data_IF_367431587536
#
_entry.id   IF_367431587536
#
_cell.length_a   1.000
_cell.length_b   1.000
_cell.length_c   1.000
_cell.angle_alpha   90.00
_cell.angle_beta   90.00
_cell.angle_gamma   90.00
#
_symmetry.space_group_name_H-M   'P 1'
#
loop_
_entity.id
_entity.type
_entity.pdbx_description
1 polymer ?
#
# COMPACT_ATOMS: atom_id res chain seq x y z
N UNK A 1 10.11 9.30 23.88
CA UNK A 1 8.86 9.26 24.97
C UNK A 1 8.37 10.93 24.32
N UNK A 2 6.88 10.81 24.79
CA UNK A 2 6.23 11.87 24.53
C UNK A 2 4.94 12.18 25.93
N UNK A 3 5.16 13.90 26.09
CA UNK A 3 4.37 14.17 27.06
C UNK A 3 3.60 14.58 26.62
N UNK A 4 2.05 15.32 26.93
CA UNK A 4 0.76 15.67 26.14
C UNK A 4 -0.55 15.32 27.42
N UNK A 5 -1.19 17.17 27.70
CA UNK A 5 -2.02 17.16 27.92
C UNK A 5 -2.14 16.34 29.65
N UNK A 6 -0.88 15.67 30.32
CA UNK A 6 -1.04 14.81 31.33
C UNK A 6 -0.81 14.06 31.24
N UNK A 7 -0.54 12.83 29.58
CA UNK A 7 -0.37 11.86 29.70
C UNK A 7 1.14 11.69 29.63
N UNK A 8 1.48 10.46 29.69
CA UNK A 8 2.70 9.99 29.88
C UNK A 8 3.07 8.86 29.01
N UNK A 9 3.63 8.82 27.66
CA UNK A 9 3.45 8.16 26.66
C UNK A 9 5.24 7.69 26.71
N UNK A 10 5.53 6.13 26.28
CA UNK A 10 6.57 5.66 26.06
C UNK A 10 6.22 4.78 24.55
N UNK A 11 7.36 4.96 23.34
CA UNK A 11 6.95 4.34 22.36
C UNK A 11 8.41 3.73 21.95
N UNK A 12 8.26 2.27 22.17
CA UNK A 12 9.38 1.58 21.63
C UNK A 12 9.40 0.91 20.38
N UNK A 13 9.67 1.62 19.20
CA UNK A 13 9.52 0.75 18.07
C UNK A 13 10.31 -0.21 17.64
N UNK A 14 11.11 -0.92 18.74
CA UNK A 14 11.66 -2.42 18.38
C UNK A 14 10.59 -3.26 18.79
N UNK A 15 9.55 -2.78 19.75
CA UNK A 15 8.62 -4.15 19.85
C UNK A 15 7.41 -4.10 19.33
N UNK A 16 7.30 -1.99 18.74
CA UNK A 16 6.14 -1.41 18.40
C UNK A 16 4.78 -1.47 19.93
N UNK A 17 5.42 -1.41 20.59
CA UNK A 17 4.65 -1.08 22.37
C UNK A 17 4.40 0.35 22.57
N UNK A 18 3.19 0.32 22.82
CA UNK A 18 2.91 1.93 23.43
C UNK A 18 2.43 1.77 24.96
N UNK A 19 3.38 2.43 25.90
CA UNK A 19 2.87 2.40 27.05
C UNK A 19 2.45 3.60 27.61
N UNK A 20 1.59 3.61 28.36
CA UNK A 20 1.17 4.83 29.62
C UNK A 20 2.05 4.96 30.69
N UNK A 21 2.41 6.07 30.99
CA UNK A 21 3.69 5.79 32.12
C UNK A 21 2.87 6.57 33.56
N UNK A 22 3.30 6.37 34.59
CA UNK A 22 2.84 7.37 35.75
C UNK A 22 4.02 8.60 35.28
N UNK A 23 3.91 9.92 35.87
CA UNK A 23 5.30 11.21 35.73
C UNK A 23 5.96 10.57 36.28
N UNK A 24 6.30 9.97 37.80
CA UNK A 24 7.57 9.71 38.49
C UNK A 24 8.34 8.48 37.26
N UNK A 25 7.81 7.64 37.01
CA UNK A 25 8.33 6.84 35.76
C UNK A 25 8.68 7.69 34.31
N UNK A 26 7.97 8.66 33.87
CA UNK A 26 8.36 9.11 32.85
C UNK A 26 9.88 9.72 33.08
N UNK A 27 9.54 10.72 34.31
CA UNK A 27 11.18 11.53 34.70
C UNK A 27 12.40 10.72 34.76
N UNK A 28 12.00 9.20 35.84
CA UNK A 28 13.02 7.85 36.15
C UNK A 28 13.55 7.62 34.81
N UNK A 29 13.01 7.30 33.68
CA UNK A 29 13.32 7.03 32.51
C UNK A 29 14.08 7.75 31.46
N UNK A 30 13.14 8.84 31.59
CA UNK A 30 14.32 10.23 31.09
C UNK A 30 15.65 10.59 31.55
N UNK A 31 15.63 10.80 32.81
CA UNK A 31 16.73 10.59 33.03
C UNK A 31 18.14 9.34 32.94
N UNK A 32 17.22 8.38 33.19
CA UNK A 32 18.14 7.35 32.88
C UNK A 32 18.87 6.97 31.49
N UNK A 33 17.97 7.59 30.54
CA UNK A 33 17.98 7.54 28.95
C UNK A 33 18.80 8.63 29.19
N UNK A 34 19.29 9.98 29.87
CA UNK A 34 20.18 10.81 29.50
C UNK A 34 21.29 10.69 29.99
N UNK A 35 21.16 9.55 30.73
CA UNK A 35 23.00 8.83 31.44
C UNK A 35 23.05 8.11 31.08
N UNK A 36 22.78 7.06 30.18
CA UNK A 36 22.53 6.06 29.31
C UNK A 36 23.08 4.44 30.29
N UNK A 37 22.09 5.17 32.19
CA UNK A 37 22.17 4.23 32.92
C UNK A 37 20.68 3.73 33.52
N UNK A 38 20.38 2.69 33.61
CA UNK A 38 19.43 2.02 33.69
C UNK A 38 19.19 1.75 35.42
N UNK A 39 20.05 2.04 36.36
CA UNK A 39 20.48 1.62 37.89
C UNK A 39 19.34 2.32 38.78
N UNK A 40 18.99 3.62 37.96
CA UNK A 40 17.40 4.31 39.18
C UNK A 40 16.15 3.67 38.95
N UNK A 41 16.62 2.64 37.85
CA UNK A 41 15.07 1.87 37.62
C UNK A 41 14.81 0.93 38.93
N UNK A 42 13.41 0.90 39.42
CA UNK A 42 12.93 0.12 40.47
C UNK A 42 12.56 -1.39 39.17
N UNK A 43 12.76 -2.82 40.44
CA UNK A 43 13.11 -3.39 39.59
C UNK A 43 11.81 -4.01 38.99
N UNK A 44 10.61 -3.49 39.42
CA UNK A 44 9.48 -4.48 38.71
C UNK A 44 9.40 -3.60 37.34
N UNK A 45 9.24 -1.92 37.06
CA UNK A 45 9.22 -1.16 36.47
C UNK A 45 10.56 -1.99 35.35
N UNK A 46 11.82 -2.34 35.90
CA UNK A 46 12.60 -2.74 34.99
C UNK A 46 12.07 -4.08 34.41
N UNK A 47 11.34 -4.88 34.52
CA UNK A 47 11.20 -5.87 34.29
C UNK A 47 9.92 -5.91 32.57
N UNK A 48 9.22 -4.98 33.41
CA UNK A 48 8.28 -3.97 32.48
C UNK A 48 9.12 -3.88 31.02
N UNK A 49 9.83 -2.73 30.93
CA UNK A 49 10.77 -2.72 30.25
C UNK A 49 11.42 -3.28 29.58
N UNK A 50 11.81 -4.60 30.30
CA UNK A 50 12.86 -5.45 29.36
C UNK A 50 11.55 -6.80 28.13
N UNK A 51 10.21 -6.58 29.20
CA UNK A 51 8.87 -7.52 28.39
C UNK A 51 8.77 -6.87 27.00
N UNK A 52 8.91 -5.72 27.14
CA UNK A 52 8.33 -4.61 25.85
C UNK A 52 10.30 -3.92 24.80
N UNK A 53 11.11 -4.49 25.54
CA UNK A 53 12.21 -4.44 25.04
C UNK A 53 12.93 -2.94 25.09
N UNK A 54 12.06 -2.27 25.57
CA UNK A 54 13.00 -0.87 26.06
C UNK A 54 14.39 -1.12 26.61
N UNK A 55 14.61 -2.11 27.69
CA UNK A 55 15.73 -2.19 27.86
C UNK A 55 16.39 -3.79 27.48
N UNK A 56 17.49 -3.62 26.61
CA UNK A 56 17.92 -4.84 26.33
C UNK A 56 19.20 -5.28 27.27
N UNK A 57 19.64 -6.44 26.80
CA UNK A 57 20.87 -6.83 27.60
C UNK A 57 21.88 -6.25 26.69
N UNK A 58 21.67 -6.07 25.37
CA UNK A 58 23.22 -5.05 24.63
C UNK A 58 22.48 -4.75 23.48
N UNK A 59 22.87 -3.34 23.17
CA UNK A 59 22.16 -2.86 21.84
C UNK A 59 22.80 -3.13 20.63
N UNK A 60 24.58 -3.51 20.92
CA UNK A 60 25.32 -3.73 19.69
C UNK A 60 24.37 -4.95 19.07
N UNK A 61 23.61 -6.60 19.98
CA UNK A 61 23.32 -7.19 19.21
C UNK A 61 22.31 -7.41 18.67
N UNK A 62 21.50 -6.37 19.67
CA UNK A 62 19.58 -6.03 18.55
C UNK A 62 19.89 -5.26 17.73
N UNK A 63 20.41 -4.32 17.47
CA UNK A 63 21.15 -3.65 15.95
C UNK A 63 21.50 -4.50 15.21
N UNK A 64 22.79 -5.77 15.52
CA UNK A 64 22.89 -6.66 14.72
C UNK A 64 22.24 -7.40 13.90
N UNK A 65 21.37 -7.88 15.26
CA UNK A 65 20.22 -8.39 14.58
C UNK A 65 19.00 -7.73 13.55
N UNK A 66 18.90 -6.78 13.89
CA UNK A 66 18.31 -6.03 12.94
C UNK A 66 18.93 -5.89 11.07
N UNK A 67 20.07 -5.90 11.29
CA UNK A 67 20.79 -5.27 10.81
C UNK A 67 20.92 -6.86 9.33
N UNK A 68 21.03 -7.72 10.32
CA UNK A 68 20.98 -9.18 9.82
C UNK A 68 19.63 -9.21 9.17
N UNK A 69 18.69 -9.37 9.80
CA UNK A 69 17.47 -9.32 9.10
C UNK A 69 17.12 -8.60 7.75
N UNK A 70 17.26 -7.39 8.11
CA UNK A 70 17.55 -6.48 7.02
C UNK A 70 18.53 -7.24 5.68
N UNK A 71 19.91 -7.87 6.04
CA UNK A 71 20.29 -7.86 4.81
C UNK A 71 19.86 -9.34 3.88
N UNK A 72 19.49 -10.19 4.89
CA UNK A 72 18.57 -11.59 4.29
C UNK A 72 17.73 -10.97 3.67
N UNK A 73 16.58 -10.10 3.98
CA UNK A 73 15.37 -9.65 2.87
C UNK A 73 15.86 -9.16 2.02
N UNK A 74 16.92 -8.30 1.74
CA UNK A 74 17.64 -7.52 1.25
C UNK A 74 18.10 -8.34 -0.53
N UNK A 75 18.71 -9.38 0.05
CA UNK A 75 19.31 -10.54 -0.51
C UNK A 75 19.07 -11.44 -0.89
N UNK A 76 18.11 -11.99 0.12
CA UNK A 76 17.11 -13.36 -0.57
C UNK A 76 16.38 -12.88 -1.84
N UNK A 77 17.00 -14.58 -2.48
CA UNK A 77 16.99 -14.57 -3.94
C UNK A 77 15.73 -15.87 -4.00
N UNK A 78 14.85 -16.11 -2.51
CA UNK A 78 14.00 -17.21 -2.46
C UNK A 78 12.39 -16.70 -3.34
N UNK A 79 12.71 -15.17 -2.97
CA UNK A 79 10.95 -14.41 -3.50
C UNK A 79 11.06 -13.52 -5.07
N UNK A 80 10.63 -13.56 -5.88
CA UNK A 80 10.58 -12.67 -7.13
C UNK A 80 9.49 -11.67 -6.79
N UNK A 81 9.72 -10.35 -6.53
CA UNK A 81 8.44 -9.24 -6.92
C UNK A 81 8.60 -8.61 -7.91
N UNK A 82 7.51 -8.65 -8.40
CA UNK A 82 7.09 -7.63 -9.98
C UNK A 82 6.38 -7.13 -10.20
N UNK A 83 6.46 -5.40 -10.24
CA UNK A 83 5.28 -4.51 -10.70
C UNK A 83 5.59 -4.81 -12.15
N UNK A 84 4.39 -5.15 -12.95
CA UNK A 84 4.40 -4.95 -14.06
C UNK A 84 3.22 -4.12 -14.74
N UNK A 85 3.41 -3.45 -15.45
CA UNK A 85 2.89 -2.20 -16.46
C UNK A 85 2.50 -2.57 -18.03
N UNK A 86 1.25 -3.09 -18.40
CA UNK A 86 1.17 -3.74 -19.73
C UNK A 86 1.25 -2.86 -20.65
N UNK A 87 0.52 -1.40 -20.03
CA UNK A 87 0.84 -0.36 -20.68
C UNK A 87 0.86 1.37 -19.68
N UNK A 88 1.72 2.53 -20.41
CA UNK A 88 1.44 3.47 -19.22
C UNK A 88 0.00 4.17 -19.97
N UNK A 89 -0.71 3.91 -21.03
CA UNK A 89 -2.12 4.55 -21.68
C UNK A 89 -3.35 4.36 -20.29
N UNK A 90 -3.99 5.07 -19.93
CA UNK A 90 -5.24 4.91 -19.13
C UNK A 90 -5.83 5.87 -19.84
N UNK A 91 -7.46 5.03 -19.43
CA UNK A 91 -8.51 5.64 -20.26
C UNK A 91 -9.01 7.02 -19.29
N UNK A 92 -8.59 7.17 -18.13
CA UNK A 92 -8.88 8.12 -17.45
C UNK A 92 -7.78 9.51 -17.11
N UNK A 93 -8.55 10.84 -16.99
CA UNK A 93 -7.64 11.84 -16.92
C UNK A 93 -7.70 12.86 -15.62
N UNK A 94 -7.59 12.36 -14.72
CA UNK A 94 -7.44 12.63 -13.68
C UNK A 94 -5.87 13.54 -13.09
N UNK A 95 -6.57 15.34 -12.64
CA UNK A 95 -5.29 15.98 -12.64
C UNK A 95 -4.62 16.21 -11.91
N UNK A 96 -4.88 14.89 -10.70
CA UNK A 96 -3.86 14.52 -10.18
C UNK A 96 -2.77 13.51 -10.08
N UNK A 97 -2.60 13.10 -11.12
CA UNK A 97 -2.23 11.59 -11.91
C UNK A 97 -0.91 11.66 -11.60
N UNK A 98 -0.12 10.91 -11.30
CA UNK A 98 1.35 11.21 -10.79
C UNK A 98 2.17 10.74 -12.55
N UNK A 99 1.59 9.85 -12.55
CA UNK A 99 2.19 9.40 -13.99
C UNK A 99 1.83 10.32 -15.39
N UNK A 100 1.36 11.02 -15.14
CA UNK A 100 1.21 11.81 -15.91
C UNK A 100 0.52 12.19 -17.33
N UNK A 101 0.57 13.15 -18.34
CA UNK A 101 -0.47 12.79 -19.67
C UNK A 101 0.83 11.79 -20.21
N UNK A 102 0.87 10.66 -20.72
CA UNK A 102 2.24 10.28 -21.27
C UNK A 102 1.38 10.39 -23.00
N UNK A 103 2.21 11.58 -23.78
CA UNK A 103 2.18 11.83 -25.10
C UNK A 103 1.69 10.73 -26.10
N UNK A 104 2.39 9.46 -25.78
CA UNK A 104 2.41 8.05 -26.28
C UNK A 104 2.24 7.41 -25.21
N UNK A 105 1.26 6.37 -25.52
CA UNK A 105 0.78 5.10 -24.73
C UNK A 105 1.41 3.81 -25.06
N UNK A 106 2.01 3.81 -24.85
CA UNK A 106 2.95 2.32 -25.12
C UNK A 106 2.51 1.42 -24.53
N UNK A 107 2.17 -0.10 -25.41
CA UNK A 107 1.83 -1.00 -24.90
C UNK A 107 3.23 -2.18 -24.76
N UNK A 108 3.01 -3.16 -24.20
CA UNK A 108 3.80 -4.02 -24.08
C UNK A 108 3.61 -4.91 -25.38
N UNK A 109 5.00 -5.36 -25.82
CA UNK A 109 5.21 -6.32 -27.05
C UNK A 109 5.18 -7.94 -26.69
N UNK A 110 5.35 -8.60 -27.79
CA UNK A 110 5.47 -10.29 -27.45
C UNK A 110 6.88 -10.26 -26.94
N UNK A 111 7.45 -9.12 -27.79
CA UNK A 111 9.48 -9.45 -27.28
C UNK A 111 9.68 -9.61 -25.71
N UNK A 112 8.96 -8.61 -25.41
CA UNK A 112 9.15 -7.74 -23.78
C UNK A 112 8.12 -8.98 -23.04
N UNK A 113 7.36 -9.62 -23.42
CA UNK A 113 6.27 -10.70 -22.50
C UNK A 113 7.33 -11.58 -22.40
N UNK A 114 7.91 -11.90 -23.68
CA UNK A 114 8.91 -13.23 -24.00
C UNK A 114 10.20 -13.05 -22.83
N UNK A 115 10.81 -11.74 -22.71
CA UNK A 115 11.99 -11.35 -22.06
C UNK A 115 11.49 -11.61 -20.85
N UNK A 116 10.28 -11.05 -20.14
CA UNK A 116 9.87 -11.43 -18.77
C UNK A 116 10.13 -12.74 -18.47
N UNK A 117 9.40 -13.54 -19.23
CA UNK A 117 9.65 -14.98 -19.40
C UNK A 117 11.34 -15.56 -18.40
N UNK A 118 11.78 -14.89 -19.62
CA UNK A 118 13.37 -15.48 -19.74
C UNK A 118 14.38 -14.84 -18.59
N UNK A 119 13.41 -13.75 -18.58
CA UNK A 119 14.26 -13.20 -16.88
C UNK A 119 13.40 -13.65 -15.75
N UNK A 120 12.35 -13.89 -15.47
CA UNK A 120 11.79 -15.02 -14.26
C UNK A 120 12.33 -16.34 -14.32
N UNK A 121 13.30 -17.15 -15.49
CA UNK A 121 13.76 -18.28 -15.55
C UNK A 121 15.49 -17.74 -14.84
N UNK A 122 15.81 -17.14 -14.92
CA UNK A 122 17.04 -16.66 -14.60
C UNK A 122 17.35 -17.15 -13.52
N UNK A 123 16.36 -16.54 -12.56
CA UNK A 123 15.90 -16.40 -11.08
C UNK A 123 15.79 -17.95 -11.07
N UNK A 124 16.32 -18.81 -11.30
CA UNK A 124 16.08 -20.17 -10.68
C UNK A 124 15.89 -20.45 -9.37
N UNK A 125 16.63 -19.65 -8.22
CA UNK A 125 16.58 -20.24 -7.10
C UNK A 125 14.92 -19.64 -6.57
N UNK A 126 14.32 -18.43 -6.73
CA UNK A 126 12.94 -17.98 -6.98
C UNK A 126 12.10 -19.43 -6.76
N UNK A 127 11.23 -19.47 -5.43
CA UNK A 127 10.33 -20.03 -5.11
C UNK A 127 8.75 -19.58 -5.30
N UNK A 128 8.89 -18.47 -4.88
CA UNK A 128 7.92 -17.65 -5.18
C UNK A 128 7.76 -16.13 -6.14
N UNK A 129 6.63 -15.99 -6.88
CA UNK A 129 6.98 -15.26 -7.96
C UNK A 129 5.36 -14.59 -7.69
N UNK A 130 5.66 -13.00 -7.00
CA UNK A 130 4.58 -12.09 -6.19
C UNK A 130 4.56 -10.97 -7.96
N UNK A 131 3.33 -11.05 -8.22
CA UNK A 131 3.19 -9.64 -9.54
C UNK A 131 1.96 -8.95 -9.17
N UNK A 132 2.34 -7.43 -9.37
CA UNK A 132 1.42 -6.78 -9.41
C UNK A 132 0.81 -5.91 -10.49
N UNK A 133 -0.09 -5.91 -11.15
CA UNK A 133 -0.39 -5.17 -12.32
C UNK A 133 -0.72 -3.89 -11.77
N UNK A 134 -0.23 -2.86 -12.67
CA UNK A 134 0.16 -1.67 -12.53
C UNK A 134 0.00 -1.20 -13.69
N UNK A 135 0.54 0.13 -14.24
CA UNK A 135 0.64 1.12 -14.92
C UNK A 135 -0.61 2.17 -15.41
N UNK A 136 -0.78 2.96 -16.17
CA UNK A 136 -1.60 3.76 -16.63
C UNK A 136 -3.03 3.24 -16.44
N UNK A 137 -3.60 2.34 -16.69
CA UNK A 137 -4.80 1.59 -16.31
C UNK A 137 -4.49 -0.11 -17.24
N UNK A 138 -4.55 -1.00 -16.11
CA UNK A 138 -3.74 -2.08 -16.75
C UNK A 138 -4.63 -3.23 -17.54
N UNK A 139 -6.01 -2.71 -17.05
CA UNK A 139 -7.29 -3.56 -17.80
C UNK A 139 -7.63 -3.04 -19.43
N UNK A 140 -6.76 -2.25 -19.84
CA UNK A 140 -6.50 -1.28 -21.32
C UNK A 140 -6.09 -2.91 -22.08
N UNK A 141 -4.99 -3.61 -21.15
CA UNK A 141 -4.17 -4.65 -21.70
C UNK A 141 -4.60 -6.24 -21.44
N UNK A 142 -5.97 -6.29 -21.10
CA UNK A 142 -6.58 -7.32 -20.37
C UNK A 142 -5.72 -8.99 -20.63
N UNK A 143 -6.27 -8.69 -22.31
CA UNK A 143 -5.37 -9.54 -22.87
C UNK A 143 -4.03 -10.51 -22.74
N UNK A 144 -3.19 -8.84 -22.72
CA UNK A 144 -1.57 -9.62 -22.27
C UNK A 144 -1.69 -10.45 -20.91
N UNK A 145 -2.09 -9.39 -19.73
CA UNK A 145 -2.15 -10.07 -18.57
C UNK A 145 -2.54 -11.46 -18.42
N UNK A 146 -3.45 -11.96 -19.08
CA UNK A 146 -3.52 -13.34 -19.35
C UNK A 146 -2.61 -13.89 -20.41
N UNK A 147 -1.85 -13.88 -21.34
CA UNK A 147 -1.26 -14.59 -21.90
C UNK A 147 0.28 -14.72 -21.06
N UNK A 148 0.54 -13.71 -20.15
CA UNK A 148 1.52 -13.32 -19.73
C UNK A 148 1.48 -14.13 -18.09
N UNK A 149 0.48 -14.33 -17.63
CA UNK A 149 -0.10 -15.06 -16.61
C UNK A 149 0.29 -16.20 -16.61
N UNK A 150 -0.36 -16.86 -17.59
CA UNK A 150 -0.44 -18.35 -18.26
C UNK A 150 0.73 -18.79 -18.79
N UNK A 151 1.75 -17.97 -19.21
CA UNK A 151 3.13 -18.39 -19.13
C UNK A 151 4.00 -18.00 -17.61
N UNK A 152 3.77 -17.75 -17.17
CA UNK A 152 4.14 -17.32 -15.89
C UNK A 152 3.87 -19.16 -14.90
N UNK A 153 2.54 -18.97 -15.17
CA UNK A 153 2.04 -20.19 -14.18
C UNK A 153 2.52 -22.02 -14.90
N UNK A 154 2.83 -21.51 -16.11
CA UNK A 154 3.20 -22.81 -16.85
C UNK A 154 5.16 -23.03 -16.16
N UNK A 155 5.40 -22.11 -15.75
CA UNK A 155 6.67 -22.10 -15.22
C UNK A 155 6.89 -22.97 -13.61
N UNK A 156 5.88 -23.23 -12.98
CA UNK A 156 5.89 -24.42 -11.82
C UNK A 156 6.19 -23.53 -10.88
N UNK A 157 6.52 -22.16 -10.38
CA UNK A 157 6.58 -21.44 -9.62
C UNK A 157 5.70 -21.09 -8.57
N UNK A 158 5.45 -21.04 -6.96
CA UNK A 158 4.26 -20.52 -6.60
C UNK A 158 3.69 -19.25 -7.19
N UNK A 159 2.81 -18.67 -7.41
CA UNK A 159 2.21 -17.13 -8.34
C UNK A 159 1.73 -16.92 -7.88
N UNK A 160 1.73 -15.49 -7.14
CA UNK A 160 0.10 -14.78 -6.56
C UNK A 160 0.38 -13.65 -7.37
N UNK A 161 -0.38 -12.75 -7.52
CA UNK A 161 -1.13 -11.80 -7.96
C UNK A 161 -1.96 -10.62 -7.38
N UNK A 162 -1.59 -9.36 -7.35
CA UNK A 162 -2.49 -8.18 -6.74
C UNK A 162 -2.63 -7.33 -8.82
N UNK A 163 -3.71 -6.74 -8.49
CA UNK A 163 -3.96 -5.45 -9.63
C UNK A 163 -4.20 -4.34 -8.73
N UNK A 164 -3.72 -2.81 -9.41
CA UNK A 164 -4.21 -1.67 -9.03
C UNK A 164 -4.86 -0.89 -10.56
N UNK A 165 -5.95 -0.93 -10.48
CA UNK A 165 -6.66 -0.46 -11.34
C UNK A 165 -7.90 1.03 -11.12
N UNK A 166 -8.23 1.60 -12.28
CA UNK A 166 -9.24 2.45 -11.68
C UNK A 166 -10.52 1.89 -12.07
N UNK A 167 -11.22 0.48 -12.12
CA UNK A 167 -11.91 -0.61 -12.20
C UNK A 167 -13.26 -0.58 -12.83
N UNK A 168 -12.74 0.77 -13.66
CA UNK A 168 -14.23 1.23 -14.78
C UNK A 168 -14.26 -0.10 -16.17
N UNK A 169 -13.05 -1.08 -16.30
CA UNK A 169 -12.90 -1.43 -17.38
C UNK A 169 -13.72 -3.08 -17.13
N UNK A 170 -13.75 -3.38 -15.83
CA UNK A 170 -14.49 -4.71 -15.47
C UNK A 170 -15.89 -4.92 -15.99
N UNK A 171 -15.51 -6.36 -16.49
CA UNK A 171 -17.20 -6.67 -16.54
C UNK A 171 -17.25 -8.22 -16.32
N UNK A 172 -17.97 -8.91 -16.49
CA UNK A 172 -18.33 -10.29 -16.04
C UNK A 172 -17.36 -11.34 -16.10
N UNK A 173 -16.86 -11.13 -17.26
CA UNK A 173 -15.67 -12.15 -18.29
C UNK A 173 -14.27 -11.83 -17.45
N UNK A 174 -13.75 -10.74 -17.27
CA UNK A 174 -12.43 -10.28 -16.57
C UNK A 174 -12.69 -10.45 -14.79
N UNK A 175 -14.00 -10.27 -14.31
CA UNK A 175 -14.00 -10.65 -12.88
C UNK A 175 -14.12 -12.06 -12.86
N UNK A 176 -14.63 -13.09 -13.57
CA UNK A 176 -14.37 -14.31 -13.33
C UNK A 176 -13.46 -15.29 -13.78
N UNK A 177 -12.36 -14.68 -14.67
CA UNK A 177 -11.09 -14.53 -15.26
C UNK A 177 -10.05 -14.18 -13.83
N UNK A 178 -10.36 -13.21 -12.67
CA UNK A 178 -9.49 -12.93 -11.63
C UNK A 178 -8.79 -14.45 -10.99
N UNK A 179 -9.62 -15.50 -10.78
CA UNK A 179 -9.10 -16.80 -10.14
C UNK A 179 -8.30 -17.68 -10.88
N UNK A 180 -8.63 -18.15 -12.14
CA UNK A 180 -7.55 -18.68 -13.22
C UNK A 180 -6.07 -17.64 -13.00
N UNK A 181 -6.28 -16.07 -12.92
CA UNK A 181 -5.18 -15.40 -13.16
C UNK A 181 -4.32 -15.64 -11.35
N UNK A 182 -5.12 -16.21 -10.62
CA UNK A 182 -4.44 -15.54 -9.42
C UNK A 182 -4.76 -14.27 -8.69
N UNK A 183 -5.62 -13.77 -9.24
CA UNK A 183 -5.40 -12.25 -8.73
C UNK A 183 -6.32 -12.48 -7.37
N UNK A 184 -5.77 -12.26 -5.92
CA UNK A 184 -6.23 -12.15 -5.24
C UNK A 184 -6.77 -11.02 -4.24
N UNK A 185 -6.19 -10.14 -5.07
CA UNK A 185 -6.29 -8.52 -4.25
C UNK A 185 -6.38 -7.79 -5.31
N UNK A 186 -7.18 -6.72 -5.99
CA UNK A 186 -7.76 -5.55 -6.27
C UNK A 186 -8.01 -4.28 -5.63
N UNK A 187 -6.92 -3.32 -6.20
CA UNK A 187 -6.85 -2.61 -5.48
C UNK A 187 -7.82 -0.70 -6.19
N UNK A 188 -8.86 -0.68 -6.06
CA UNK A 188 -9.77 0.31 -7.07
C UNK A 188 -9.67 1.88 -6.11
N UNK A 189 -9.62 2.80 -7.08
CA UNK A 189 -9.70 4.23 -6.63
C UNK A 189 -11.09 4.75 -6.55
N UNK A 190 -11.65 5.21 -5.40
CA UNK A 190 -12.35 5.95 -5.17
C UNK A 190 -12.12 7.61 -4.09
N UNK A 191 -12.23 8.54 -5.06
CA UNK A 191 -11.87 9.82 -4.37
C UNK A 191 -13.00 10.59 -3.58
N UNK A 192 -13.93 10.18 -3.59
CA UNK A 192 -15.75 10.47 -2.77
C UNK A 192 -16.58 10.15 -3.52
N UNK A 193 -18.42 10.40 -3.02
CA UNK A 193 -19.18 10.18 -3.32
C UNK A 193 -18.94 10.90 -4.93
N UNK A 194 -20.45 10.51 -5.52
CA UNK A 194 -20.19 10.75 -7.22
C UNK A 194 -20.19 12.07 -7.90
N UNK A 195 -20.73 12.77 -6.88
CA UNK A 195 -19.91 14.59 -7.20
C UNK A 195 -18.35 15.24 -7.30
N UNK A 196 -18.28 14.66 -6.08
CA UNK A 196 -16.40 14.44 -5.65
C UNK A 196 -15.40 13.70 -6.39
N UNK A 197 -16.00 12.32 -6.75
CA UNK A 197 -15.25 11.31 -7.68
C UNK A 197 -14.97 11.99 -8.72
N UNK A 198 -16.23 12.39 -9.49
CA UNK A 198 -16.17 12.24 -11.20
C UNK A 198 -15.86 13.75 -11.82
N UNK A 199 -15.90 14.68 -10.70
CA UNK A 199 -14.79 16.09 -10.40
C UNK A 199 -13.18 15.88 -10.81
N UNK A 200 -12.74 14.23 -10.19
CA UNK A 200 -11.28 14.24 -9.92
C UNK A 200 -11.21 12.84 -10.36
N UNK A 201 -11.49 12.23 -11.02
CA UNK A 201 -11.37 11.25 -11.64
C UNK A 201 -12.74 10.53 -12.76
N UNK A 202 -12.46 11.21 -13.83
CA UNK A 202 -13.10 11.24 -15.04
C UNK A 202 -13.04 10.77 -16.25
N UNK A 203 -13.45 10.27 -17.03
CA UNK A 203 -12.79 9.61 -18.38
C UNK A 203 -12.09 10.68 -19.52
N UNK A 204 -11.04 10.23 -20.28
CA UNK A 204 -10.42 11.10 -21.10
C UNK A 204 -11.88 11.60 -22.03
N UNK A 205 -11.72 12.74 -22.00
CA UNK A 205 -14.07 13.46 -22.56
C UNK A 205 -14.40 14.03 -21.88
N UNK A 206 -14.17 13.91 -20.36
CA UNK A 206 -14.72 14.67 -19.46
C UNK A 206 -16.57 13.54 -18.95
N UNK A 207 -16.16 12.73 -19.23
CA UNK A 207 -17.62 11.68 -18.96
C UNK A 207 -17.19 11.26 -17.38
N UNK A 208 -18.58 10.98 -16.84
CA UNK A 208 -18.21 10.64 -15.05
C UNK A 208 -18.28 9.09 -15.34
N UNK A 209 -17.87 8.40 -14.31
CA UNK A 209 -16.92 6.60 -13.80
C UNK A 209 -17.55 6.25 -13.08
N UNK A 210 -17.97 7.15 -11.53
CA UNK A 210 -18.81 6.66 -9.98
C UNK A 210 -19.51 5.82 -10.17
N UNK A 211 -20.59 6.08 -11.29
CA UNK A 211 -21.61 4.93 -11.00
C UNK A 211 -20.99 3.45 -11.60
N UNK A 212 -20.41 3.90 -12.54
CA UNK A 212 -20.42 2.32 -13.69
C UNK A 212 -19.07 1.30 -12.94
N UNK A 213 -18.03 2.28 -11.93
CA UNK A 213 -16.98 1.64 -10.77
C UNK A 213 -17.89 1.28 -9.33
N UNK A 214 -19.11 1.47 -9.29
CA UNK A 214 -19.70 1.18 -8.35
C UNK A 214 -20.63 -0.09 -8.79
N UNK A 215 -21.38 -0.45 -9.97
CA UNK A 215 -21.62 -1.61 -10.78
C UNK A 215 -20.84 -2.82 -10.77
N UNK A 216 -19.07 -2.04 -11.23
CA UNK A 216 -18.12 -3.21 -11.21
C UNK A 216 -17.55 -3.82 -9.85
N UNK A 217 -17.86 -2.64 -8.54
CA UNK A 217 -17.09 -3.37 -7.29
C UNK A 217 -18.35 -4.63 -6.77
N UNK A 218 -19.81 -4.36 -7.44
CA UNK A 218 -21.06 -5.46 -7.13
C UNK A 218 -20.56 -6.53 -8.04
N UNK A 219 -20.33 -6.47 -9.26
CA UNK A 219 -19.89 -7.36 -10.06
C UNK A 219 -18.47 -8.39 -9.84
N UNK A 220 -17.85 -7.35 -9.19
CA UNK A 220 -16.53 -8.25 -8.86
C UNK A 220 -17.09 -9.10 -7.69
N UNK A 221 -17.86 -8.48 -6.31
CA UNK A 221 -18.27 -9.54 -5.10
C UNK A 221 -19.12 -10.40 -5.59
N UNK A 222 -20.15 -10.26 -6.53
CA UNK A 222 -20.65 -11.50 -6.91
C UNK A 222 -19.31 -12.49 -7.72
N UNK A 223 -18.87 -12.26 -9.03
CA UNK A 223 -18.37 -13.39 -9.85
C UNK A 223 -17.03 -13.48 -8.96
N UNK A 224 -16.45 -12.82 -8.08
CA UNK A 224 -14.87 -13.85 -7.66
C UNK A 224 -15.11 -13.33 -6.29
N UNK A 225 -15.88 -14.09 -5.76
CA UNK A 225 -15.82 -13.81 -4.35
C UNK A 225 -14.86 -14.30 -3.46
N UNK A 226 -14.13 -14.50 -4.22
CA UNK A 226 -12.59 -15.08 -3.92
C UNK A 226 -11.57 -13.96 -3.59
N UNK A 227 -11.78 -12.87 -4.30
CA UNK A 227 -10.69 -11.78 -4.64
C UNK A 227 -11.27 -10.76 -3.82
N UNK A 228 -10.21 -9.69 -2.90
CA UNK A 228 -10.60 -8.97 -2.16
C UNK A 228 -10.79 -7.65 -2.64
N UNK A 229 -11.28 -6.96 -2.60
CA UNK A 229 -11.34 -5.80 -3.32
C UNK A 229 -11.55 -4.47 -2.04
N UNK A 230 -9.90 -3.52 -2.19
CA UNK A 230 -10.31 -2.68 -1.38
C UNK A 230 -10.02 -1.19 -1.82
N UNK A 231 -10.71 -0.49 -1.52
CA UNK A 231 -11.43 0.33 -2.32
C UNK A 231 -10.37 1.77 -1.10
N UNK A 232 -9.41 2.61 -2.09
CA UNK A 232 -8.60 3.07 -2.04
C UNK A 232 -9.10 4.71 -2.19
N UNK A 233 -9.34 5.36 -1.06
CA UNK A 233 -9.54 6.52 -1.64
C UNK A 233 -8.82 7.95 -0.96
N UNK A 234 -7.85 8.91 -2.13
CA UNK A 234 -6.92 9.42 -2.08
C UNK A 234 -7.24 10.76 -1.57
N UNK A 235 -7.04 10.99 -0.19
CA UNK A 235 -7.25 12.41 0.46
C UNK A 235 -6.64 13.80 0.23
N UNK A 236 -6.87 14.94 -0.47
CA UNK A 236 -6.02 16.18 0.02
C UNK A 236 -7.32 16.99 1.08
N UNK A 237 -6.67 18.07 0.37
CA UNK A 237 -7.83 19.14 1.79
C UNK A 237 -8.96 19.71 1.11
N UNK A 238 -9.39 19.36 -0.30
CA UNK A 238 -10.40 19.00 -1.28
C UNK A 238 -11.48 18.32 -0.86
N UNK A 239 -11.39 16.89 -0.01
CA UNK A 239 -11.96 16.25 -0.44
C UNK A 239 -11.89 15.39 1.15
N UNK A 240 -11.22 15.74 2.05
CA UNK A 240 -10.92 15.13 3.52
C UNK A 240 -12.19 15.06 4.20
N UNK A 241 -12.94 16.38 4.61
CA UNK A 241 -14.05 16.50 5.23
C UNK A 241 -15.36 15.71 4.88
N UNK A 242 -14.99 15.07 3.24
CA UNK A 242 -16.21 14.28 2.31
C UNK A 242 -16.25 12.37 2.84
N UNK A 243 -14.96 12.45 3.53
CA UNK A 243 -14.48 10.57 3.35
C UNK A 243 -15.58 9.76 4.07
N UNK A 244 -16.36 10.37 5.06
CA UNK A 244 -16.95 9.70 5.88
C UNK A 244 -18.81 9.45 4.72
N UNK A 245 -18.92 10.21 4.04
CA UNK A 245 -19.94 10.38 3.20
C UNK A 245 -19.66 9.04 2.47
N UNK A 246 -18.39 8.92 1.19
CA UNK A 246 -18.01 7.54 0.72
C UNK A 246 -17.76 6.46 1.58
N UNK A 247 -17.41 6.62 2.61
CA UNK A 247 -17.05 5.41 3.76
C UNK A 247 -18.26 4.83 4.47
N UNK A 248 -19.55 5.50 4.66
CA UNK A 248 -20.98 5.38 4.39
C UNK A 248 -21.65 4.48 3.39
N UNK A 249 -21.16 4.95 2.54
CA UNK A 249 -21.84 4.69 1.06
C UNK A 249 -21.46 3.16 0.94
N UNK A 250 -20.13 2.70 1.20
CA UNK A 250 -19.68 1.69 0.52
C UNK A 250 -19.87 0.77 1.24
N UNK A 251 -19.92 0.66 2.57
CA UNK A 251 -20.39 -0.17 4.00
C UNK A 251 -22.35 -0.13 3.87
N UNK A 252 -22.66 0.92 3.18
CA UNK A 252 -23.99 0.21 3.19
C UNK A 252 -24.47 -1.01 1.75
N UNK A 253 -23.40 -0.76 1.06
CA UNK A 253 -23.23 -1.36 0.15
C UNK A 253 -23.69 -3.50 0.88
N UNK A 254 -23.09 -3.26 1.99
CA UNK A 254 -23.09 -4.94 2.38
C UNK A 254 -21.94 -5.84 1.28
N UNK A 255 -20.95 -5.48 0.99
CA UNK A 255 -19.82 -6.39 0.24
C UNK A 255 -19.08 -7.30 1.01
N UNK A 256 -19.01 -8.04 1.54
CA UNK A 256 -17.97 -8.93 2.18
C UNK A 256 -16.57 -8.95 2.16
N UNK A 257 -16.25 -8.84 0.50
CA UNK A 257 -15.19 -9.13 0.43
C UNK A 257 -14.18 -7.52 -0.63
N UNK A 258 -15.29 -6.60 0.03
CA UNK A 258 -14.88 -4.97 0.06
C UNK A 258 -14.69 -4.07 1.23
N UNK A 259 -13.64 -3.68 1.15
CA UNK A 259 -12.72 -2.85 2.37
C UNK A 259 -12.83 -1.61 1.77
N UNK A 260 -12.57 -0.33 2.73
CA UNK A 260 -12.59 1.16 2.17
C UNK A 260 -11.27 1.43 3.12
N UNK A 261 -10.37 2.43 2.49
CA UNK A 261 -9.24 3.17 3.61
C UNK A 261 -9.39 4.12 3.17
N UNK A 262 -8.97 5.24 3.41
CA UNK A 262 -8.18 6.53 3.34
C UNK A 262 -6.42 6.36 2.91
N UNK A 263 -6.11 7.14 2.21
CA UNK A 263 -4.85 7.46 2.19
C UNK A 263 -4.07 8.73 1.35
N UNK A 264 -3.65 9.50 1.75
CA UNK A 264 -3.45 11.12 1.68
C UNK A 264 -2.29 11.18 0.32
N UNK A 265 -3.00 11.72 -0.31
CA UNK A 265 -2.20 12.29 -1.37
C UNK A 265 -0.88 12.78 -1.16
N UNK A 266 0.06 12.64 -1.46
CA UNK A 266 1.77 13.40 -1.61
C UNK A 266 2.11 13.58 -2.66
N UNK A 267 2.31 15.28 -2.45
CA UNK A 267 2.98 15.89 -3.50
C UNK A 267 4.57 15.33 -3.84
N UNK A 268 5.11 14.29 -4.51
CA UNK A 268 6.34 14.03 -5.39
C UNK A 268 7.12 14.84 -6.20
N UNK A 269 6.34 16.02 -6.88
CA UNK A 269 6.98 16.32 -7.97
C UNK A 269 5.89 17.59 -8.43
N UNK A 270 6.66 18.90 -7.71
CA UNK A 270 5.82 20.13 -7.79
C UNK A 270 4.71 19.81 -8.96
N UNK A 271 3.96 19.17 -8.54
CA UNK A 271 2.67 19.20 -9.56
C UNK A 271 1.63 20.35 -9.10
N UNK A 272 1.75 21.51 -9.43
CA UNK A 272 1.03 22.50 -9.14
C UNK A 272 -0.54 22.55 -8.83
N UNK A 273 -1.10 21.19 -8.92
CA UNK A 273 -2.74 20.72 -8.86
C UNK A 273 -3.10 20.01 -7.50
N UNK A 274 -1.81 19.69 -6.67
CA UNK A 274 -2.10 18.59 -5.65
C UNK A 274 -2.52 19.61 -3.98
N UNK A 275 -3.43 19.50 -3.69
CA UNK A 275 -4.34 20.53 -2.50
C UNK A 275 -3.47 19.42 -1.33
N UNK A 276 -2.45 18.88 -1.19
CA UNK A 276 -1.86 17.30 -0.73
C UNK A 276 -1.87 18.60 0.88
N UNK A 277 -2.57 17.50 1.43
CA UNK A 277 -2.66 17.96 3.64
C UNK A 277 -1.29 17.57 4.15
N UNK A 278 -1.04 18.77 4.74
CA UNK A 278 0.16 18.83 5.68
C UNK A 278 -0.10 17.84 6.84
N UNK A 279 1.08 17.37 7.66
CA UNK A 279 1.17 16.83 8.50
C UNK A 279 0.16 16.90 9.92
N UNK A 280 0.20 18.25 10.22
CA UNK A 280 -0.85 18.64 10.94
C UNK A 280 -2.28 18.64 10.74
N UNK A 281 -2.63 18.95 9.31
CA UNK A 281 -3.76 18.63 9.07
C UNK A 281 -4.51 16.78 8.57
N UNK A 282 -3.10 16.11 8.63
CA UNK A 282 -3.39 15.08 8.48
C UNK A 282 -3.70 14.39 9.74
N UNK A 283 -2.73 14.58 10.81
CA UNK A 283 -2.87 14.28 12.35
C UNK A 283 -4.36 14.64 12.63
N UNK A 284 -5.14 15.64 12.46
CA UNK A 284 -6.29 16.15 13.05
C UNK A 284 -7.48 15.30 12.58
N UNK A 285 -7.12 15.17 11.07
CA UNK A 285 -8.03 13.87 10.62
C UNK A 285 -8.11 12.83 10.51
N UNK A 286 -7.04 12.17 11.20
CA UNK A 286 -6.93 10.76 11.90
C UNK A 286 -7.56 10.99 13.21
N UNK A 287 -7.14 11.92 14.07
CA UNK A 287 -7.63 12.11 15.35
C UNK A 287 -9.09 12.36 15.20
N UNK A 288 -9.90 13.19 14.50
CA UNK A 288 -11.29 13.28 14.45
C UNK A 288 -11.78 11.69 14.15
N UNK A 289 -11.30 11.27 13.20
CA UNK A 289 -11.82 9.89 13.18
C UNK A 289 -11.74 8.81 14.30
N UNK A 290 -10.92 8.99 14.89
CA UNK A 290 -10.88 7.60 16.20
C UNK A 290 -11.55 8.40 17.37
N UNK A 291 -11.42 9.76 17.41
CA UNK A 291 -12.37 10.20 19.22
C UNK A 291 -13.89 10.62 18.49
N UNK A 292 -14.49 10.93 17.13
CA UNK A 292 -15.64 10.79 16.87
C UNK A 292 -16.34 10.01 16.12
N UNK A 293 -15.59 8.90 15.73
CA UNK A 293 -16.35 7.63 14.91
C UNK A 293 -15.64 6.08 15.12
N UNK A 294 -14.68 6.11 16.52
CA UNK A 294 -14.38 5.25 16.73
C UNK A 294 -13.38 4.24 15.90
N UNK A 295 -12.53 5.10 14.49
CA UNK A 295 -11.97 4.63 13.65
C UNK A 295 -10.74 4.25 13.38
N UNK A 296 -10.23 3.20 13.67
CA UNK A 296 -8.99 3.46 13.46
C UNK A 296 -8.07 2.59 12.30
N UNK A 297 -7.22 2.89 11.60
CA UNK A 297 -6.83 3.02 9.93
C UNK A 297 -5.46 2.46 10.25
N UNK A 298 -4.80 1.11 10.19
CA UNK A 298 -3.44 0.75 10.51
C UNK A 298 -2.50 1.30 9.99
N UNK A 299 -3.02 1.47 8.50
CA UNK A 299 -2.27 2.21 7.76
C UNK A 299 -1.50 3.99 8.71
N UNK A 300 -2.26 4.21 9.66
CA UNK A 300 -1.99 5.50 10.09
C UNK A 300 -1.25 5.73 11.31
N UNK A 301 -1.33 4.33 12.19
CA UNK A 301 -0.36 3.75 12.93
C UNK A 301 1.07 3.27 13.14
N UNK A 302 1.86 3.58 13.65
CA UNK A 302 3.12 2.37 13.72
C UNK A 302 2.82 1.36 13.59
N UNK A 303 3.61 0.28 12.64
CA UNK A 303 3.51 -0.68 12.36
C UNK A 303 4.88 -0.96 13.26
N UNK A 304 4.75 -2.41 13.84
CA UNK A 304 6.23 -3.42 13.97
C UNK A 304 6.83 -4.10 13.05
N UNK A 305 6.72 -3.23 11.89
CA UNK A 305 7.22 -3.88 10.43
C UNK A 305 8.40 -2.75 10.15
N UNK A 306 9.52 -3.50 10.19
CA UNK A 306 10.90 -2.99 10.16
C UNK A 306 11.64 -3.24 8.60
N UNK A 307 10.22 -3.47 7.49
CA UNK A 307 10.87 -3.85 6.26
C UNK A 307 11.67 -2.52 5.83
N UNK A 308 12.83 -2.27 5.31
CA UNK A 308 12.98 -1.36 4.78
C UNK A 308 12.33 -1.52 3.32
N UNK A 309 11.84 -0.31 2.75
CA UNK A 309 11.11 0.03 1.68
C UNK A 309 11.99 -1.42 0.59
N UNK A 310 10.73 -1.54 -0.32
CA UNK A 310 10.84 -2.31 -1.75
C UNK A 310 12.05 -2.16 -2.46
N UNK A 311 12.21 -0.69 -2.24
CA UNK A 311 13.34 -0.04 -3.79
C UNK A 311 14.59 -0.59 -3.42
N UNK A 312 14.77 -1.46 -2.08
CA UNK A 312 15.90 -1.86 -1.47
C UNK A 312 16.71 -3.16 -1.40
N UNK A 313 15.44 -4.03 -1.76
CA UNK A 313 15.17 -5.23 -2.31
C UNK A 313 15.75 -5.45 -3.57
N UNK A 314 16.69 -6.69 -3.79
CA UNK A 314 17.54 -6.68 -5.10
C UNK A 314 16.30 -7.93 -6.27
N UNK A 315 15.78 -8.81 -5.48
CA UNK A 315 14.69 -9.06 -6.39
C UNK A 315 13.31 -8.47 -6.72
N UNK A 316 13.05 -6.88 -6.56
CA UNK A 316 11.88 -6.45 -6.09
C UNK A 316 12.46 -5.07 -7.38
N UNK A 317 11.54 -5.74 -8.49
CA UNK A 317 11.66 -4.54 -9.57
C UNK A 317 9.92 -4.38 -10.37
N UNK A 318 10.32 -3.15 -11.05
CA UNK A 318 8.96 -2.59 -11.72
C UNK A 318 9.81 -2.83 -13.11
N UNK A 319 8.46 -3.13 -14.03
CA UNK A 319 8.51 -3.63 -15.82
C UNK A 319 7.87 -2.62 -16.32
N UNK A 320 8.42 -1.56 -17.01
CA UNK A 320 7.75 -1.22 -17.85
C UNK A 320 7.40 -1.76 -19.21
N UNK A 321 6.29 -1.26 -20.17
CA UNK A 321 5.75 -1.76 -20.97
C UNK A 321 7.11 -1.90 -22.35
N UNK A 322 8.03 -0.77 -22.44
CA UNK A 322 8.74 -1.36 -23.19
C UNK A 322 9.94 -1.93 -22.76
N UNK A 323 10.22 -2.78 -21.98
CA UNK A 323 10.84 -3.20 -21.07
C UNK A 323 11.86 -2.72 -20.17
N UNK A 324 11.50 -1.26 -19.75
CA UNK A 324 12.53 -0.52 -19.08
C UNK A 324 12.62 -1.10 -17.30
N UNK A 325 13.01 -1.19 -16.78
CA UNK A 325 13.41 -2.26 -15.34
C UNK A 325 13.84 -0.77 -14.29
N UNK A 326 12.80 -0.43 -13.39
CA UNK A 326 13.10 0.24 -12.36
C UNK A 326 13.12 -0.38 -10.64
N UNK A 327 13.70 0.51 -9.83
CA UNK A 327 13.23 -0.16 -8.22
C UNK A 327 11.89 0.80 -7.82
N UNK A 328 11.18 1.90 -8.37
CA UNK A 328 10.22 1.84 -7.86
C UNK A 328 9.24 2.80 -9.18
N UNK A 329 8.22 2.63 -8.81
CA UNK A 329 7.09 3.37 -9.83
C UNK A 329 6.71 4.93 -10.05
N UNK A 330 7.74 5.56 -8.93
CA UNK A 330 7.61 6.89 -8.57
C UNK A 330 8.60 7.42 -9.07
#
# INVERSE_FOLDING_TARGET
>A
MFHRNGTFLLYNSLSNSFVELSEEDYNCISECISRCDVNGIDDDLREDLREIKTIVKNDDFEISKIRYTNLVRRFSNTNLALTINPTLGCNFGCPYCFEGDHKTSPRMTDEVEDAIIEFIKRHSLAKTLNVAWFGGEPLMEFSRIQTLTHKMLALGIEYKASMITNGYLFNVEKAKALSDLKISFVQITLDGTRETHDQRRYLKGGHPTFDRIIENIKLLAEYAPETSVSIRVNLDESNADRFLDIYNYVKNLHLKTVSIHPAFVRDYSDCANSCAMDSNNQFVFVKKLFEKHGMAFSSFYPSGNRIECGIRNMNGLVIGPMGELYKCWN
#
